data_IF_137880099004
#
_entry.id   IF_137880099004
#
_cell.length_a   1.000
_cell.length_b   1.000
_cell.length_c   1.000
_cell.angle_alpha   90.00
_cell.angle_beta   90.00
_cell.angle_gamma   90.00
#
_symmetry.space_group_name_H-M   'P 1'
#
loop_
_entity.id
_entity.type
_entity.pdbx_description
1 polymer ?
#
# COMPACT_ATOMS: atom_id res chain seq x y z
N UNK A 1 -60.32 -3.25 -10.94
CA UNK A 1 -59.70 -3.35 -9.84
C UNK A 1 -58.35 -4.04 -9.54
N UNK A 2 -57.48 -3.41 -9.91
CA UNK A 2 -55.98 -4.03 -10.24
C UNK A 2 -55.18 -4.41 -9.02
N UNK A 3 -55.01 -5.54 -8.67
CA UNK A 3 -53.95 -5.68 -8.01
C UNK A 3 -52.45 -5.27 -8.20
N UNK A 4 -51.54 -5.02 -6.99
CA UNK A 4 -50.80 -3.75 -6.73
C UNK A 4 -49.54 -3.49 -7.18
N UNK A 5 -49.47 -2.11 -6.93
CA UNK A 5 -48.01 -1.60 -7.45
C UNK A 5 -46.81 -2.55 -6.71
N UNK A 6 -46.48 -3.46 -7.25
CA UNK A 6 -45.27 -4.36 -7.10
C UNK A 6 -43.92 -3.22 -7.68
N UNK A 7 -43.63 -2.06 -6.86
CA UNK A 7 -42.10 -2.02 -7.13
C UNK A 7 -40.99 -2.91 -6.83
N UNK A 8 -40.30 -3.17 -8.33
CA UNK A 8 -39.40 -4.10 -8.10
C UNK A 8 -38.47 -3.73 -6.95
N UNK A 9 -38.47 -3.86 -6.01
CA UNK A 9 -37.57 -4.20 -4.71
C UNK A 9 -36.83 -5.47 -5.21
N UNK A 10 -35.42 -5.73 -4.66
CA UNK A 10 -34.28 -6.41 -4.92
C UNK A 10 -34.70 -7.22 -6.21
N UNK A 11 -33.43 -6.32 -7.65
CA UNK A 11 -32.56 -7.40 -7.96
C UNK A 11 -31.64 -8.20 -6.97
N UNK A 12 -32.08 -9.74 -6.96
CA UNK A 12 -31.77 -10.07 -6.25
C UNK A 12 -29.54 -9.78 -6.72
N UNK A 13 -29.02 -9.69 -5.62
CA UNK A 13 -27.68 -9.65 -5.63
C UNK A 13 -26.97 -10.99 -5.96
N UNK A 14 -26.70 -11.22 -7.03
CA UNK A 14 -25.99 -12.27 -7.82
C UNK A 14 -25.19 -12.46 -6.43
N UNK A 15 -25.71 -13.68 -6.11
CA UNK A 15 -24.25 -14.64 -4.68
C UNK A 15 -23.70 -13.93 -3.86
N UNK A 16 -24.11 -14.36 -2.63
CA UNK A 16 -22.52 -13.76 -1.59
C UNK A 16 -21.42 -14.40 -1.82
N UNK A 17 -21.12 -15.30 -2.73
CA UNK A 17 -19.93 -15.78 -3.20
C UNK A 17 -19.23 -14.39 -3.99
N UNK A 18 -20.11 -14.18 -4.75
CA UNK A 18 -19.35 -12.53 -6.21
C UNK A 18 -18.89 -11.67 -5.54
N UNK A 19 -19.75 -11.14 -4.08
CA UNK A 19 -19.24 -10.49 -3.26
C UNK A 19 -18.46 -10.53 -2.53
N UNK A 20 -18.00 -11.73 -2.16
CA UNK A 20 -16.63 -12.06 -1.52
C UNK A 20 -15.50 -12.07 -2.01
N UNK A 21 -15.69 -12.66 -3.25
CA UNK A 21 -14.49 -12.82 -3.98
C UNK A 21 -13.91 -11.46 -5.06
N UNK A 22 -15.25 -10.48 -5.25
CA UNK A 22 -14.63 -8.60 -5.06
C UNK A 22 -14.15 -8.37 -4.05
N UNK A 23 -14.52 -8.35 -2.88
CA UNK A 23 -14.02 -8.04 -1.73
C UNK A 23 -12.55 -8.43 -1.43
N UNK A 24 -12.10 -9.57 -1.41
CA UNK A 24 -11.22 -10.32 -1.33
C UNK A 24 -9.88 -9.64 -2.57
N UNK A 25 -10.46 -9.79 -3.80
CA UNK A 25 -9.63 -8.76 -4.81
C UNK A 25 -9.20 -7.43 -4.24
N UNK A 26 -10.28 -6.68 -3.86
CA UNK A 26 -10.10 -5.08 -3.24
C UNK A 26 -9.43 -5.45 -2.20
N UNK A 27 -9.66 -6.04 -1.04
CA UNK A 27 -8.75 -6.41 0.37
C UNK A 27 -7.39 -6.43 -0.41
N UNK A 28 -7.38 -7.09 -1.13
CA UNK A 28 -5.55 -7.57 -1.38
C UNK A 28 -4.31 -6.36 -2.35
N UNK A 29 -5.64 -5.36 -3.09
CA UNK A 29 -5.08 -4.29 -3.56
C UNK A 29 -4.82 -3.31 -2.52
N UNK A 30 -6.03 -3.33 -1.82
CA UNK A 30 -5.63 -2.18 -0.63
C UNK A 30 -4.37 -2.73 0.94
N UNK A 31 -3.70 -3.81 0.56
CA UNK A 31 -2.65 -4.09 1.10
C UNK A 31 -1.14 -4.05 0.64
N UNK A 32 -1.17 -3.35 -0.51
CA UNK A 32 0.17 -2.69 -0.98
C UNK A 32 0.33 -1.29 -0.53
N UNK A 33 -0.64 -0.52 -0.41
CA UNK A 33 -1.27 0.95 -0.71
C UNK A 33 -0.32 0.93 1.30
N UNK A 34 -1.47 -0.12 1.91
CA UNK A 34 -0.98 -0.12 3.65
C UNK A 34 0.04 -0.24 3.74
N UNK A 35 1.13 -1.09 2.91
CA UNK A 35 1.99 -1.40 3.70
C UNK A 35 3.36 -0.66 3.17
N UNK A 36 3.24 0.28 1.91
CA UNK A 36 3.71 1.22 1.26
C UNK A 36 3.64 2.41 1.80
N UNK A 37 3.03 3.29 2.66
CA UNK A 37 2.39 4.21 3.77
C UNK A 37 3.16 3.83 4.93
N UNK A 38 2.92 2.47 5.17
CA UNK A 38 3.70 2.47 6.47
C UNK A 38 5.33 2.23 6.19
N UNK A 39 5.82 2.00 5.61
CA UNK A 39 7.19 1.90 5.23
C UNK A 39 7.76 3.22 4.96
N UNK A 40 7.40 3.47 4.14
CA UNK A 40 7.08 5.32 4.05
C UNK A 40 7.46 6.00 5.23
N UNK A 41 6.23 6.16 5.73
CA UNK A 41 6.71 6.53 7.17
C UNK A 41 7.61 6.05 8.37
N UNK A 42 8.20 5.11 8.14
CA UNK A 42 9.18 4.41 8.84
C UNK A 42 10.44 4.85 8.57
N UNK A 43 10.32 4.79 7.23
CA UNK A 43 11.85 4.86 6.15
C UNK A 43 11.77 6.83 6.56
N UNK A 44 11.01 7.51 7.08
CA UNK A 44 10.70 9.07 6.99
C UNK A 44 11.47 9.26 8.78
N UNK A 45 10.77 8.28 9.65
CA UNK A 45 11.26 8.58 10.95
C UNK A 45 12.48 8.00 11.06
N UNK A 46 13.68 7.07 10.70
CA UNK A 46 14.62 6.63 10.22
C UNK A 46 15.43 7.91 9.49
N UNK A 47 15.07 8.38 8.49
CA UNK A 47 15.32 9.74 8.20
C UNK A 47 15.98 10.87 9.26
N UNK A 48 14.79 10.91 10.04
CA UNK A 48 14.89 12.30 10.92
C UNK A 48 15.65 11.71 12.16
N UNK A 49 16.04 10.42 12.96
CA UNK A 49 16.65 10.04 13.78
C UNK A 49 17.82 9.73 13.35
N UNK A 50 18.60 9.32 12.19
CA UNK A 50 20.05 9.85 11.34
C UNK A 50 20.20 11.14 11.55
N UNK A 51 19.45 12.30 10.56
CA UNK A 51 19.56 13.69 10.72
C UNK A 51 20.27 14.68 11.82
N UNK A 52 18.91 14.22 13.26
CA UNK A 52 19.04 14.47 14.46
C UNK A 52 20.35 14.25 15.63
N UNK A 53 21.04 12.52 14.58
CA UNK A 53 22.27 12.08 15.43
C UNK A 53 21.90 11.36 17.03
N UNK A 54 20.48 11.21 16.76
CA UNK A 54 20.25 10.40 17.90
C UNK A 54 20.22 8.88 17.80
N UNK A 55 20.07 8.05 16.74
CA UNK A 55 20.06 7.24 16.72
C UNK A 55 21.27 6.54 15.31
N UNK A 56 22.18 6.23 15.10
CA UNK A 56 22.89 5.52 13.79
C UNK A 56 22.76 3.95 13.21
N UNK A 57 21.88 4.19 12.43
CA UNK A 57 21.11 2.99 12.25
C UNK A 57 21.58 1.99 10.99
N UNK A 58 22.44 2.83 10.30
CA UNK A 58 23.20 1.58 9.48
C UNK A 58 24.71 1.87 9.55
N UNK A 59 25.23 1.92 11.22
CA UNK A 59 26.52 2.03 11.41
C UNK A 59 27.35 0.48 11.51
N UNK A 60 26.24 -0.66 11.72
CA UNK A 60 26.61 -2.06 11.49
C UNK A 60 27.19 -2.33 9.64
N UNK A 61 26.68 -1.66 9.07
CA UNK A 61 26.96 -1.76 7.35
C UNK A 61 27.66 -0.82 6.84
N UNK A 62 28.11 0.87 7.50
CA UNK A 62 28.31 1.89 6.84
C UNK A 62 29.30 2.49 7.80
N UNK A 63 30.43 2.73 7.56
CA UNK A 63 31.27 3.45 8.46
C UNK A 63 31.99 4.71 8.42
N UNK A 64 30.86 5.12 7.38
CA UNK A 64 30.87 6.47 7.04
C UNK A 64 29.69 7.29 7.04
N UNK A 65 29.32 8.97 7.52
CA UNK A 65 28.25 9.23 7.20
C UNK A 65 27.10 9.48 5.76
N UNK A 66 28.48 9.71 5.01
CA UNK A 66 28.30 9.85 3.26
C UNK A 66 27.67 8.14 3.06
N UNK A 67 28.01 7.42 3.49
CA UNK A 67 27.93 6.02 3.04
C UNK A 67 26.30 5.20 3.73
N UNK A 68 26.62 5.73 4.90
CA UNK A 68 24.88 5.42 5.66
C UNK A 68 23.87 6.47 4.56
N UNK A 69 24.09 7.50 4.48
CA UNK A 69 22.78 8.18 3.70
C UNK A 69 22.58 7.55 1.67
N UNK A 70 24.36 7.16 1.67
CA UNK A 70 24.03 5.91 0.49
C UNK A 70 23.08 4.81 0.72
N UNK A 71 23.11 4.25 1.42
CA UNK A 71 22.62 3.11 1.84
C UNK A 71 20.92 3.14 1.88
N UNK A 72 20.58 4.73 2.94
CA UNK A 72 19.63 5.15 2.79
C UNK A 72 18.80 5.59 1.82
N UNK A 73 19.50 6.37 0.65
CA UNK A 73 18.69 6.58 -0.49
C UNK A 73 18.35 5.05 -1.43
N UNK A 74 19.42 4.45 -1.07
CA UNK A 74 19.06 3.32 -1.82
C UNK A 74 18.00 2.29 -1.63
N UNK A 75 17.87 2.60 0.00
CA UNK A 75 16.56 1.91 0.56
C UNK A 75 15.05 2.86 -0.19
N UNK A 76 15.29 4.17 0.14
CA UNK A 76 14.71 4.95 -0.66
C UNK A 76 13.70 4.54 -1.46
N UNK A 77 14.85 4.56 -2.53
CA UNK A 77 14.68 4.50 -4.23
C UNK A 77 13.98 3.05 -4.46
N UNK A 78 13.86 1.58 -3.70
CA UNK A 78 13.43 0.38 -3.23
C UNK A 78 12.00 0.39 -3.55
N UNK A 79 12.05 1.40 -2.16
CA UNK A 79 10.74 1.81 -1.59
C UNK A 79 9.59 2.18 -2.78
N UNK A 80 10.27 3.46 -3.88
CA UNK A 80 9.91 4.01 -5.02
C UNK A 80 8.99 3.08 -5.84
N UNK A 81 10.06 2.34 -5.93
CA UNK A 81 10.32 1.12 -6.73
C UNK A 81 9.06 -0.03 -6.54
N UNK A 82 8.99 -0.22 -5.69
CA UNK A 82 7.91 -0.69 -4.71
C UNK A 82 6.26 -0.37 -5.03
N UNK A 83 6.23 0.81 -4.58
CA UNK A 83 5.16 1.68 -4.81
C UNK A 83 4.67 2.16 -5.94
N UNK A 84 5.42 2.03 -7.09
CA UNK A 84 5.31 2.32 -8.20
C UNK A 84 4.72 0.77 -9.09
N UNK A 85 5.46 -0.51 -8.22
CA UNK A 85 4.95 -1.45 -8.73
C UNK A 85 3.41 -1.90 -8.28
N UNK A 86 3.19 -1.53 -6.40
CA UNK A 86 2.13 -1.75 -6.41
C UNK A 86 1.20 -0.88 -7.18
N UNK A 87 1.32 0.17 -7.58
CA UNK A 87 -0.12 1.13 -8.08
C UNK A 87 -0.22 0.79 -9.56
N UNK A 88 0.99 0.46 -9.99
CA UNK A 88 0.95 -0.32 -12.04
C UNK A 88 -0.11 -1.88 -11.38
N UNK A 89 0.01 -2.34 -10.27
CA UNK A 89 -0.89 -3.66 -10.27
C UNK A 89 -2.49 -3.39 -9.97
N UNK A 90 -2.37 -2.39 -9.34
CA UNK A 90 -3.64 -1.37 -9.17
C UNK A 90 -4.53 -1.39 -9.88
N UNK A 91 -3.72 -0.65 -11.00
CA UNK A 91 -4.48 0.36 -12.33
C UNK A 91 -4.60 -0.64 -13.45
N UNK A 92 -3.76 -1.58 -13.73
CA UNK A 92 -3.79 -2.91 -14.81
C UNK A 92 -4.60 -3.44 -14.24
N UNK A 93 -5.72 -3.34 -13.01
CA UNK A 93 -6.73 -5.10 -12.84
C UNK A 93 -7.85 -3.42 -12.74
N UNK A 94 -7.97 -2.33 -12.79
CA UNK A 94 -9.60 -1.74 -13.29
C UNK A 94 -9.30 -1.68 -14.74
N UNK A 95 -8.82 -2.25 -15.63
CA UNK A 95 -9.30 -2.63 -17.24
C UNK A 95 -9.77 -3.69 -17.36
#
# INVERSE_FOLDING_TARGET
MSEPDREPTEKPTTSKQEAEEEGQWMARNWIGIAVVSILSLLLLVVAMMQFTGVMDVFAPIAETETQQWGVFFALAVALIILAGWSWKAIADSDR
#
